data_IF_889487333115
#
_entry.id   IF_889487333115
#
_cell.length_a   1.000
_cell.length_b   1.000
_cell.length_c   1.000
_cell.angle_alpha   90.00
_cell.angle_beta   90.00
_cell.angle_gamma   90.00
#
_symmetry.space_group_name_H-M   'P 1'
#
loop_
_entity.id
_entity.type
_entity.pdbx_description
1 polymer ?
#
# COMPACT_ATOMS: atom_id res chain seq x y z
N UNK A 1 50.41 -58.23 17.82
CA UNK A 1 49.71 -59.22 17.45
C UNK A 1 48.45 -58.86 16.78
N UNK A 2 48.66 -58.08 15.00
CA UNK A 2 47.91 -58.89 13.99
C UNK A 2 46.82 -59.36 13.88
N UNK A 3 45.92 -58.41 13.07
CA UNK A 3 45.44 -59.02 12.16
C UNK A 3 44.35 -58.05 11.46
N UNK A 4 44.97 -57.04 10.43
CA UNK A 4 44.28 -57.45 9.05
C UNK A 4 42.54 -56.74 8.92
N UNK A 5 43.03 -55.70 7.74
CA UNK A 5 42.13 -54.82 7.44
C UNK A 5 41.70 -55.92 6.00
N UNK A 6 40.52 -55.90 5.42
CA UNK A 6 40.05 -56.63 4.38
C UNK A 6 39.58 -55.25 3.46
N UNK A 7 40.57 -55.18 1.99
CA UNK A 7 40.32 -54.24 1.08
C UNK A 7 39.49 -54.58 0.23
N UNK A 8 37.84 -54.05 0.30
CA UNK A 8 37.26 -54.59 -0.98
C UNK A 8 37.38 -53.32 -2.12
N UNK A 9 37.72 -53.92 -3.04
CA UNK A 9 37.66 -54.00 -4.50
C UNK A 9 36.56 -53.13 -5.56
N UNK A 10 36.43 -52.08 -5.95
CA UNK A 10 35.63 -51.58 -6.52
C UNK A 10 35.44 -52.67 -8.25
N UNK A 11 34.09 -52.66 -8.99
CA UNK A 11 34.30 -53.04 -10.27
C UNK A 11 33.76 -51.89 -11.05
N UNK A 12 34.27 -51.10 -12.09
CA UNK A 12 34.26 -50.23 -12.84
C UNK A 12 33.11 -50.72 -13.82
N UNK A 13 31.52 -50.36 -14.00
CA UNK A 13 31.00 -50.57 -15.17
C UNK A 13 30.36 -48.99 -15.57
N UNK A 14 31.04 -48.94 -16.81
CA UNK A 14 30.82 -47.66 -17.92
C UNK A 14 29.77 -48.14 -19.07
N UNK A 15 28.61 -47.69 -18.25
CA UNK A 15 27.37 -48.20 -19.80
C UNK A 15 26.87 -46.77 -20.10
N UNK A 16 27.72 -46.28 -21.41
CA UNK A 16 27.52 -45.50 -21.95
C UNK A 16 25.93 -45.43 -22.53
N UNK A 17 24.56 -44.50 -22.77
CA UNK A 17 23.71 -44.50 -23.03
C UNK A 17 23.77 -43.83 -24.29
N UNK A 18 22.93 -43.92 -25.50
CA UNK A 18 23.60 -43.27 -26.52
C UNK A 18 22.24 -42.25 -26.65
N UNK A 19 22.96 -40.69 -26.85
CA UNK A 19 22.21 -39.34 -26.89
C UNK A 19 21.86 -39.33 -28.44
N UNK A 20 20.43 -39.25 -28.67
CA UNK A 20 19.77 -39.32 -30.12
C UNK A 20 20.12 -37.76 -30.53
N UNK A 21 20.71 -38.04 -32.12
CA UNK A 21 21.46 -36.75 -32.59
C UNK A 21 20.18 -35.62 -32.95
N UNK A 22 20.47 -34.67 -32.45
CA UNK A 22 19.87 -33.19 -32.88
C UNK A 22 19.88 -32.99 -34.42
N UNK A 23 18.73 -33.12 -34.55
CA UNK A 23 18.21 -32.48 -36.20
C UNK A 23 18.34 -31.45 -36.39
N UNK A 24 19.03 -31.00 -37.23
CA UNK A 24 19.46 -29.47 -38.07
C UNK A 24 17.95 -29.25 -38.34
N UNK A 25 17.30 -28.05 -38.05
CA UNK A 25 16.53 -27.43 -38.36
C UNK A 25 16.79 -26.28 -39.25
N UNK A 26 17.17 -26.19 -40.34
CA UNK A 26 17.71 -25.28 -41.55
C UNK A 26 16.82 -24.18 -41.66
N UNK A 27 17.02 -22.90 -41.55
CA UNK A 27 16.40 -21.45 -41.26
C UNK A 27 15.10 -21.24 -42.97
N UNK A 28 14.46 -21.36 -42.62
CA UNK A 28 13.48 -21.21 -43.74
C UNK A 28 13.56 -19.52 -44.16
N UNK A 29 14.20 -19.31 -45.29
CA UNK A 29 14.07 -17.84 -45.75
C UNK A 29 12.64 -17.48 -45.97
N UNK A 30 12.06 -16.35 -45.42
CA UNK A 30 10.61 -15.51 -45.57
C UNK A 30 11.21 -14.45 -46.57
N UNK A 31 10.77 -14.46 -47.67
CA UNK A 31 10.93 -13.38 -48.97
C UNK A 31 9.82 -12.55 -48.38
N UNK A 32 10.56 -11.22 -47.87
CA UNK A 32 10.29 -10.04 -47.82
C UNK A 32 9.30 -9.57 -48.76
N UNK A 33 7.79 -9.17 -48.49
CA UNK A 33 7.44 -8.74 -49.91
C UNK A 33 7.50 -6.96 -49.44
N UNK A 34 7.76 -6.37 -50.22
CA UNK A 34 8.05 -4.93 -50.56
C UNK A 34 6.33 -4.51 -50.84
N UNK A 35 5.94 -3.56 -49.84
CA UNK A 35 4.54 -3.11 -50.24
C UNK A 35 4.74 -1.66 -50.17
N UNK A 36 5.09 -1.04 -51.70
CA UNK A 36 5.18 0.23 -51.68
C UNK A 36 3.93 1.70 -51.69
N UNK A 37 4.69 2.05 -50.51
CA UNK A 37 3.67 3.29 -50.24
C UNK A 37 3.52 4.44 -51.82
N UNK A 38 2.51 4.46 -51.95
CA UNK A 38 1.73 5.54 -53.00
C UNK A 38 1.61 6.66 -52.46
N UNK A 39 2.47 7.08 -52.57
CA UNK A 39 2.13 8.69 -51.94
C UNK A 39 0.71 9.51 -53.04
N UNK A 40 0.38 10.07 -52.56
CA UNK A 40 -0.73 10.76 -53.42
C UNK A 40 -1.11 12.14 -53.04
N UNK A 41 0.13 12.74 -54.17
CA UNK A 41 0.10 14.52 -53.90
C UNK A 41 -1.99 15.25 -54.36
N UNK A 42 -1.98 15.33 -53.54
CA UNK A 42 -3.11 16.87 -53.62
C UNK A 42 -2.79 17.61 -53.72
N UNK A 43 -2.58 18.50 -54.87
CA UNK A 43 -2.18 19.58 -55.53
C UNK A 43 -4.15 20.87 -55.01
N UNK A 44 -3.68 21.57 -54.42
CA UNK A 44 -4.90 22.31 -53.98
C UNK A 44 -4.73 23.17 -55.19
N UNK A 45 -5.61 23.70 -55.98
CA UNK A 45 -5.84 24.62 -56.77
C UNK A 45 -6.38 25.89 -56.26
N UNK A 46 -5.77 26.83 -56.10
CA UNK A 46 -6.12 28.56 -55.82
C UNK A 46 -7.07 29.11 -56.56
N UNK A 47 -8.22 29.01 -56.42
CA UNK A 47 -9.35 29.83 -57.27
C UNK A 47 -9.35 31.27 -56.80
N UNK A 48 -9.14 32.34 -57.72
CA UNK A 48 -8.55 33.92 -56.92
C UNK A 48 -10.12 34.15 -57.65
N UNK A 49 -11.15 34.41 -57.25
CA UNK A 49 -12.70 34.95 -57.80
C UNK A 49 -12.60 36.34 -57.16
N UNK A 50 -12.13 37.22 -58.12
CA UNK A 50 -12.44 39.05 -57.53
C UNK A 50 -13.84 39.00 -57.74
N UNK A 51 -14.41 39.79 -56.32
CA UNK A 51 -16.03 40.35 -56.41
C UNK A 51 -15.99 41.50 -56.02
N UNK A 52 -16.44 42.52 -56.87
CA UNK A 52 -16.35 43.88 -57.07
C UNK A 52 -17.35 44.12 -55.53
N UNK A 53 -16.67 45.50 -54.96
CA UNK A 53 -17.49 45.75 -53.62
C UNK A 53 -18.37 46.69 -54.00
N UNK A 54 -19.59 46.54 -53.73
CA UNK A 54 -20.19 47.78 -53.90
C UNK A 54 -20.74 48.10 -52.23
N UNK A 55 -20.49 49.65 -51.49
CA UNK A 55 -20.31 49.77 -50.88
C UNK A 55 -21.88 49.93 -50.11
N UNK A 56 -21.86 49.55 -49.18
CA UNK A 56 -23.12 49.56 -48.28
C UNK A 56 -23.25 51.00 -47.16
N UNK A 57 -24.36 51.44 -46.97
CA UNK A 57 -24.89 52.50 -46.79
C UNK A 57 -24.11 52.84 -45.25
N UNK A 58 -23.93 54.64 -44.85
CA UNK A 58 -23.33 54.42 -43.30
C UNK A 58 -23.89 53.85 -41.78
N UNK A 59 -23.23 53.14 -41.04
CA UNK A 59 -24.00 53.04 -39.99
C UNK A 59 -23.35 53.97 -38.93
N UNK A 60 -24.56 54.16 -38.12
CA UNK A 60 -24.06 55.20 -37.08
C UNK A 60 -22.81 54.62 -36.00
N UNK A 61 -22.21 55.38 -35.79
CA UNK A 61 -21.30 54.55 -34.16
C UNK A 61 -22.01 53.97 -33.44
N UNK A 62 -21.96 52.83 -33.21
CA UNK A 62 -22.51 51.81 -31.91
C UNK A 62 -21.65 52.56 -30.76
N UNK A 63 -22.29 53.05 -29.64
CA UNK A 63 -21.48 52.94 -28.27
C UNK A 63 -20.69 51.93 -27.91
N UNK A 64 -19.50 52.36 -27.40
CA UNK A 64 -18.54 51.21 -26.84
C UNK A 64 -19.39 50.66 -25.84
N UNK A 65 -19.83 49.18 -26.45
CA UNK A 65 -20.19 48.30 -25.31
C UNK A 65 -19.42 47.89 -24.42
N UNK A 66 -19.94 48.14 -23.33
CA UNK A 66 -19.56 47.60 -21.96
C UNK A 66 -18.78 46.69 -22.17
N UNK A 67 -17.08 46.39 -21.94
CA UNK A 67 -16.18 45.43 -21.85
C UNK A 67 -16.67 44.81 -20.52
N UNK A 68 -17.30 43.39 -20.57
CA UNK A 68 -17.17 42.53 -19.74
C UNK A 68 -16.76 42.72 -18.58
N UNK A 69 -16.62 43.12 -17.45
CA UNK A 69 -16.15 43.16 -16.18
C UNK A 69 -15.07 41.65 -16.05
N UNK A 70 -14.01 41.77 -15.49
CA UNK A 70 -13.33 40.30 -15.55
C UNK A 70 -13.62 39.70 -14.44
N UNK A 71 -13.98 38.32 -14.58
CA UNK A 71 -14.37 37.81 -13.97
C UNK A 71 -14.06 38.24 -12.26
N UNK A 72 -14.42 38.52 -11.57
CA UNK A 72 -14.25 38.90 -9.90
C UNK A 72 -13.78 37.67 -9.52
N UNK A 73 -12.42 38.03 -8.98
CA UNK A 73 -11.96 36.37 -8.17
C UNK A 73 -13.10 35.58 -7.62
N UNK A 74 -13.04 34.89 -7.66
CA UNK A 74 -14.27 33.61 -8.05
C UNK A 74 -14.13 33.26 -6.21
N UNK A 75 -15.17 33.28 -6.05
CA UNK A 75 -15.28 32.78 -4.10
C UNK A 75 -14.39 30.91 -3.83
N UNK A 76 -13.22 31.04 -4.76
CA UNK A 76 -13.08 29.68 -4.29
C UNK A 76 -12.17 28.97 -2.74
N UNK A 77 -13.19 28.25 -2.82
CA UNK A 77 -13.02 27.86 -0.93
C UNK A 77 -11.67 26.65 -0.67
N UNK A 78 -10.95 27.20 -0.37
CA UNK A 78 -9.71 26.52 0.15
C UNK A 78 -9.55 25.23 1.56
N UNK A 79 -9.17 24.42 1.02
CA UNK A 79 -9.40 23.03 2.19
C UNK A 79 -7.58 22.73 2.37
N UNK A 80 -7.60 23.31 3.75
CA UNK A 80 -6.32 22.69 3.52
C UNK A 80 -5.86 21.63 4.50
N UNK A 81 -5.08 20.74 4.42
CA UNK A 81 -5.15 19.35 5.23
C UNK A 81 -3.57 19.15 5.32
N UNK A 82 -3.59 18.88 7.08
CA UNK A 82 -1.93 19.06 7.39
C UNK A 82 -1.73 17.61 7.26
N UNK A 83 -0.25 17.22 6.67
CA UNK A 83 0.42 16.39 7.07
C UNK A 83 1.17 16.11 8.39
N UNK A 84 1.16 14.65 8.84
CA UNK A 84 2.13 15.33 10.56
C UNK A 84 3.00 14.19 9.95
N UNK A 85 4.31 14.13 10.76
CA UNK A 85 5.26 12.47 10.06
C UNK A 85 6.28 12.66 10.78
N UNK A 86 6.04 11.77 11.47
CA UNK A 86 7.67 11.28 12.49
C UNK A 86 8.63 11.30 11.72
N UNK A 87 10.17 11.49 11.60
CA UNK A 87 11.09 11.00 11.24
C UNK A 87 11.71 10.37 12.47
N UNK A 88 12.04 9.17 11.45
CA UNK A 88 12.52 7.73 12.54
C UNK A 88 14.28 7.92 11.89
N UNK A 89 15.16 7.75 13.27
CA UNK A 89 16.56 7.89 13.16
C UNK A 89 16.25 6.01 12.98
N UNK A 90 17.05 5.45 12.02
CA UNK A 90 17.26 3.95 11.52
C UNK A 90 17.71 3.72 12.75
N UNK A 91 16.63 2.69 13.10
CA UNK A 91 16.40 1.76 14.67
C UNK A 91 17.28 1.04 14.12
N UNK A 92 17.34 -0.03 13.16
CA UNK A 92 18.33 -1.19 12.87
C UNK A 92 18.65 -1.01 11.03
N UNK A 93 19.49 -1.71 11.00
CA UNK A 93 20.28 -1.55 9.65
C UNK A 93 19.50 -2.48 8.79
N UNK A 94 18.47 -1.97 7.68
CA UNK A 94 17.90 -2.18 6.69
C UNK A 94 18.57 -3.84 6.21
N UNK A 95 17.85 -4.28 5.93
CA UNK A 95 18.45 -5.58 4.57
C UNK A 95 19.23 -5.08 3.70
N UNK A 96 18.58 -4.41 3.12
CA UNK A 96 19.74 -3.67 1.89
C UNK A 96 19.92 -2.26 2.44
N UNK A 97 21.10 -1.79 2.24
CA UNK A 97 21.38 -0.68 2.20
C UNK A 97 21.40 0.33 0.69
N UNK A 98 21.32 -0.57 -0.28
CA UNK A 98 20.61 0.25 -1.72
C UNK A 98 19.25 0.44 -1.48
N UNK A 99 18.09 -0.10 -0.62
CA UNK A 99 16.81 -0.20 -1.23
C UNK A 99 16.14 0.87 0.14
N UNK A 100 17.06 1.71 0.47
CA UNK A 100 16.31 2.50 1.94
C UNK A 100 14.67 2.91 1.46
N UNK A 101 14.22 2.93 2.63
CA UNK A 101 12.88 3.73 2.17
C UNK A 101 12.75 5.24 1.95
N UNK A 102 12.29 5.58 0.41
CA UNK A 102 12.28 7.00 0.29
C UNK A 102 11.84 7.85 1.16
N UNK A 103 12.60 9.27 1.41
CA UNK A 103 12.49 10.75 2.03
C UNK A 103 11.22 11.02 1.96
N UNK A 104 10.64 10.87 0.92
CA UNK A 104 9.45 11.11 0.34
C UNK A 104 8.44 10.48 0.62
N UNK A 105 8.87 8.93 1.43
CA UNK A 105 7.40 7.78 1.55
C UNK A 105 6.21 8.75 2.38
N UNK A 106 5.16 8.34 2.05
CA UNK A 106 3.78 8.36 2.20
C UNK A 106 3.07 10.27 1.15
N UNK A 107 4.32 11.19 2.26
CA UNK A 107 4.37 12.40 1.73
C UNK A 107 3.67 12.49 0.03
N UNK A 108 4.40 11.85 -0.90
CA UNK A 108 4.40 11.98 -2.49
C UNK A 108 2.84 11.07 -2.61
N UNK A 109 2.05 10.31 -2.15
CA UNK A 109 1.23 9.93 -2.28
C UNK A 109 -0.05 10.85 -1.66
N UNK A 110 0.25 11.59 -0.76
CA UNK A 110 -0.75 12.81 -0.42
C UNK A 110 -0.42 14.04 -1.13
N UNK A 111 0.44 14.50 -1.84
CA UNK A 111 0.26 14.86 -2.87
C UNK A 111 0.02 14.80 -4.09
N UNK A 112 -0.10 13.36 -4.57
CA UNK A 112 -0.86 13.15 -5.91
C UNK A 112 -2.01 12.71 -5.59
N UNK A 113 -2.93 13.10 -4.41
CA UNK A 113 -4.03 12.90 -3.87
C UNK A 113 -4.81 14.67 -3.73
N UNK A 114 -4.22 15.62 -3.72
CA UNK A 114 -4.14 17.01 -3.66
C UNK A 114 -4.10 17.12 -4.91
N UNK A 115 -3.66 16.43 -5.81
CA UNK A 115 -3.49 17.08 -7.93
C UNK A 115 -4.96 16.30 -7.91
N UNK A 116 -5.29 15.14 -7.56
CA UNK A 116 -6.55 14.50 -8.27
C UNK A 116 -7.71 15.15 -7.65
N UNK A 117 -7.64 15.56 -6.18
CA UNK A 117 -8.89 16.56 -5.72
C UNK A 117 -8.98 18.03 -6.41
N UNK A 118 -8.15 18.64 -6.76
CA UNK A 118 -7.89 19.59 -7.28
C UNK A 118 -8.16 19.42 -8.75
N UNK A 119 -8.02 18.26 -9.14
CA UNK A 119 -8.44 17.93 -10.84
C UNK A 119 -10.12 18.23 -10.69
N UNK A 120 -11.32 17.81 -9.59
CA UNK A 120 -12.22 17.73 -9.87
C UNK A 120 -13.03 19.01 -9.08
N UNK A 121 -12.22 19.35 -7.92
CA UNK A 121 -12.45 20.84 -7.31
C UNK A 121 -12.54 22.30 -8.32
N UNK A 122 -11.69 21.90 -8.95
CA UNK A 122 -11.78 23.51 -9.74
C UNK A 122 -12.76 23.92 -10.70
N UNK A 123 -13.87 22.48 -10.87
CA UNK A 123 -15.44 22.64 -11.56
C UNK A 123 -16.52 22.81 -10.68
N UNK A 124 -16.17 22.97 -9.00
CA UNK A 124 -16.84 23.23 -7.78
C UNK A 124 -16.19 24.20 -7.32
N UNK A 125 -15.37 24.96 -7.22
CA UNK A 125 -14.45 26.29 -6.92
C UNK A 125 -13.49 25.40 -5.44
N UNK A 126 -13.73 24.79 -5.30
CA UNK A 126 -12.80 23.93 -4.73
C UNK A 126 -11.09 23.56 -4.40
N UNK A 127 -10.38 24.29 -3.79
CA UNK A 127 -9.07 24.06 -3.74
C UNK A 127 -8.51 22.95 -2.90
N UNK A 128 -7.28 22.30 -2.80
CA UNK A 128 -7.04 21.87 -1.64
C UNK A 128 -5.61 21.71 -1.60
N UNK A 129 -5.11 22.09 -0.68
CA UNK A 129 -3.66 22.16 -0.21
C UNK A 129 -3.66 21.60 0.89
N UNK A 130 -1.86 20.87 0.87
CA UNK A 130 -1.84 20.09 1.70
C UNK A 130 -0.41 21.06 2.52
N UNK A 131 0.06 21.18 3.92
CA UNK A 131 0.92 21.86 4.59
C UNK A 131 1.40 20.40 5.16
N UNK A 132 3.00 20.52 5.66
CA UNK A 132 3.60 19.80 6.11
C UNK A 132 4.34 19.90 7.63
N UNK A 133 4.04 19.08 8.85
CA UNK A 133 5.28 19.34 9.66
C UNK A 133 5.90 17.88 9.70
N UNK A 134 7.04 18.01 9.84
CA UNK A 134 7.72 17.00 10.54
C UNK A 134 9.25 17.19 11.52
N UNK A 135 9.18 16.09 12.13
CA UNK A 135 10.27 16.05 13.38
C UNK A 135 10.79 15.11 13.68
N UNK A 136 11.72 14.74 14.31
CA UNK A 136 11.82 13.72 15.21
C UNK A 136 11.13 13.54 16.62
N UNK A 137 11.10 14.83 16.89
CA UNK A 137 10.37 14.57 18.21
C UNK A 137 8.88 14.90 18.45
N UNK A 138 7.84 13.81 18.99
CA UNK A 138 7.05 13.79 19.22
C UNK A 138 6.26 14.96 19.59
N UNK A 139 6.55 15.85 20.80
CA UNK A 139 6.45 16.42 21.75
C UNK A 139 5.96 18.07 20.67
N UNK A 140 6.94 17.78 19.89
CA UNK A 140 7.11 19.40 18.92
C UNK A 140 6.27 19.01 17.94
N UNK A 141 5.72 18.07 16.98
CA UNK A 141 5.36 17.95 16.19
C UNK A 141 3.32 17.45 16.89
N UNK A 142 3.46 16.89 18.08
CA UNK A 142 1.68 17.59 18.92
C UNK A 142 1.98 19.23 18.60
N UNK A 143 2.67 19.68 18.98
CA UNK A 143 2.65 21.74 19.52
C UNK A 143 1.84 22.11 18.71
N UNK A 144 3.16 21.38 17.31
CA UNK A 144 2.67 22.15 16.11
C UNK A 144 1.67 22.30 15.40
N UNK A 145 1.63 20.68 15.50
CA UNK A 145 0.05 20.04 15.06
C UNK A 145 -1.58 21.27 15.40
N UNK A 146 -1.22 20.77 17.11
CA UNK A 146 -1.90 21.82 17.53
C UNK A 146 -2.08 23.54 17.19
N UNK A 147 -1.43 24.06 17.25
CA UNK A 147 -1.34 25.28 16.70
C UNK A 147 -2.05 25.49 15.10
N UNK A 148 -1.63 24.82 14.45
CA UNK A 148 -2.60 24.21 13.09
C UNK A 148 -3.81 24.44 13.05
N UNK A 149 -4.20 23.06 14.20
CA UNK A 149 -5.41 23.09 14.24
C UNK A 149 -6.62 24.05 14.97
N UNK A 150 -5.73 24.95 16.06
CA UNK A 150 -6.41 26.19 16.50
C UNK A 150 -6.19 27.34 15.34
N UNK A 151 -5.66 27.83 14.45
CA UNK A 151 -5.83 28.10 13.29
C UNK A 151 -6.79 28.07 12.22
N UNK A 152 -7.32 26.70 12.65
CA UNK A 152 -8.42 26.36 11.59
C UNK A 152 -8.24 24.95 10.54
N UNK A 153 -6.80 24.39 10.82
CA UNK A 153 -6.79 22.78 10.01
C UNK A 153 -7.76 22.40 10.55
N UNK A 154 -8.60 21.09 9.71
CA UNK A 154 -9.38 20.57 10.42
C UNK A 154 -9.47 18.64 10.45
N UNK A 155 -8.09 18.65 9.17
CA UNK A 155 -8.27 17.55 8.49
C UNK A 155 -6.44 17.14 8.71
N UNK A 156 -6.09 16.08 9.82
CA UNK A 156 -4.50 15.76 9.93
C UNK A 156 -4.15 14.26 9.43
N UNK A 157 -3.49 14.26 8.89
CA UNK A 157 -3.08 12.93 8.01
C UNK A 157 -1.76 12.23 8.84
N UNK A 158 -1.62 11.62 9.26
CA UNK A 158 -0.37 11.11 9.97
C UNK A 158 0.40 9.89 9.60
N UNK A 159 1.87 10.15 9.57
CA UNK A 159 2.38 8.93 10.03
C UNK A 159 3.19 9.25 11.14
N UNK A 160 2.76 8.38 11.68
CA UNK A 160 3.12 8.61 13.14
C UNK A 160 3.46 6.89 13.67
N UNK A 161 3.94 6.05 14.66
CA UNK A 161 3.78 5.05 15.56
C UNK A 161 2.56 5.72 16.49
N UNK A 162 1.73 4.09 16.92
CA UNK A 162 0.53 4.29 17.72
C UNK A 162 0.67 5.27 19.51
N UNK A 163 1.46 4.93 19.25
CA UNK A 163 1.64 5.46 21.01
C UNK A 163 1.67 7.08 20.65
N UNK A 164 2.30 7.90 19.43
CA UNK A 164 2.38 8.81 19.32
C UNK A 164 1.00 9.57 18.82
N UNK A 165 0.50 8.46 17.76
CA UNK A 165 -1.07 8.89 17.01
C UNK A 165 -2.03 9.20 17.93
N UNK A 166 -1.86 8.22 19.18
CA UNK A 166 -3.04 8.45 20.43
C UNK A 166 -2.50 9.78 21.41
N UNK A 167 -1.50 10.35 21.48
CA UNK A 167 -0.65 11.35 22.45
C UNK A 167 -1.52 12.21 21.73
N UNK A 168 -1.26 12.40 19.82
CA UNK A 168 -1.94 13.48 19.17
C UNK A 168 -3.50 13.81 19.20
N UNK A 169 -4.19 12.57 19.33
CA UNK A 169 -5.14 12.44 19.70
C UNK A 169 -6.05 13.03 20.40
N UNK A 170 -5.82 12.56 21.80
CA UNK A 170 -5.73 13.22 23.57
C UNK A 170 -5.35 14.67 22.77
N UNK A 171 -4.40 15.54 22.69
CA UNK A 171 -3.74 16.69 22.44
C UNK A 171 -5.02 17.28 21.76
N UNK A 172 -5.37 16.99 20.08
CA UNK A 172 -6.64 17.56 19.97
C UNK A 172 -8.33 17.33 20.09
N UNK A 173 -8.21 16.37 21.45
CA UNK A 173 -9.42 16.14 21.84
C UNK A 173 -10.41 17.53 22.26
N UNK A 174 -11.49 17.46 21.68
CA UNK A 174 -12.61 18.76 21.81
C UNK A 174 -12.13 20.00 20.71
N UNK A 175 -11.21 19.89 20.18
CA UNK A 175 -10.83 20.53 18.65
C UNK A 175 -11.43 20.19 17.31
N UNK A 176 -11.99 20.72 17.01
CA UNK A 176 -12.56 20.44 15.44
C UNK A 176 -11.62 19.72 14.51
N UNK A 177 -11.51 18.93 14.75
CA UNK A 177 -9.82 18.02 14.16
C UNK A 177 -10.21 16.95 13.97
N UNK A 178 -10.22 16.02 12.52
CA UNK A 178 -10.23 14.44 12.81
C UNK A 178 -8.83 13.99 11.80
N UNK A 179 -8.31 13.35 12.59
CA UNK A 179 -6.98 12.56 12.56
C UNK A 179 -6.94 11.52 11.40
N UNK A 180 -6.40 11.17 10.48
CA UNK A 180 -6.07 9.85 9.31
C UNK A 180 -4.86 8.97 9.77
N UNK A 181 -4.85 8.01 10.33
CA UNK A 181 -3.70 7.31 10.62
C UNK A 181 -3.69 6.51 9.62
N UNK A 182 -2.31 6.58 8.34
CA UNK A 182 -2.09 5.99 7.10
C UNK A 182 -0.64 5.25 7.57
N UNK A 183 -0.09 5.06 8.98
CA UNK A 183 1.16 3.91 9.07
C UNK A 183 0.62 3.13 10.56
N UNK A 184 0.58 3.47 11.22
CA UNK A 184 0.10 2.44 12.22
C UNK A 184 -0.77 1.51 12.34
N UNK A 185 0.06 0.04 11.95
CA UNK A 185 -1.12 -0.83 11.76
C UNK A 185 -1.57 -1.40 13.45
N UNK A 186 -1.12 -1.04 14.16
CA UNK A 186 -1.69 -1.55 15.74
C UNK A 186 -3.17 -1.87 15.94
N UNK A 187 -3.18 -2.74 16.77
CA UNK A 187 -5.15 -3.61 17.22
C UNK A 187 -5.24 -2.33 17.98
N UNK A 188 -5.11 -1.97 19.33
CA UNK A 188 -4.84 -1.37 20.14
C UNK A 188 -5.66 0.38 19.91
N UNK A 189 -4.89 1.13 18.81
CA UNK A 189 -5.32 2.22 18.46
C UNK A 189 -6.93 2.21 17.59
N UNK A 190 -7.28 0.78 17.07
CA UNK A 190 -8.53 0.64 16.62
C UNK A 190 -9.70 -0.09 17.62
N UNK A 191 -9.44 -0.64 18.72
CA UNK A 191 -9.93 -1.37 19.77
C UNK A 191 -9.95 -0.87 21.37
N UNK A 192 -9.16 -0.80 22.07
CA UNK A 192 -9.69 -0.14 23.47
C UNK A 192 -8.67 1.14 23.80
N UNK A 193 -7.67 1.27 22.82
CA UNK A 193 -7.15 2.66 22.49
C UNK A 193 -8.11 3.63 21.82
N UNK A 194 -9.06 2.82 20.72
CA UNK A 194 -9.64 3.91 20.32
C UNK A 194 -10.20 5.06 20.49
N UNK A 195 -9.67 6.24 19.53
CA UNK A 195 -10.42 7.55 19.57
C UNK A 195 -11.92 8.44 18.68
N UNK A 196 -13.02 8.73 18.90
CA UNK A 196 -13.72 9.19 17.94
C UNK A 196 -13.39 10.05 16.73
N UNK A 197 -12.43 11.40 17.70
CA UNK A 197 -11.45 11.60 16.17
C UNK A 197 -10.44 11.04 15.53
N UNK A 198 -10.10 9.76 15.42
CA UNK A 198 -9.26 9.21 14.87
C UNK A 198 -9.94 8.22 13.50
N UNK A 199 -9.59 8.23 12.60
CA UNK A 199 -9.83 7.30 11.56
C UNK A 199 -8.57 6.85 11.06
N UNK A 200 -8.86 5.42 10.47
CA UNK A 200 -7.49 4.74 9.74
C UNK A 200 -7.67 4.06 8.36
N UNK A 201 -6.45 4.50 7.74
CA UNK A 201 -6.36 4.08 6.05
C UNK A 201 -5.33 3.15 6.43
N UNK A 202 -4.63 3.34 6.94
CA UNK A 202 -3.67 1.76 7.28
C UNK A 202 -4.43 0.58 7.92
N UNK A 203 -4.21 -0.54 7.20
CA UNK A 203 -4.78 -1.72 7.72
C UNK A 203 -4.13 -1.68 8.68
N UNK A 204 -4.88 -2.70 9.81
CA UNK A 204 -4.77 -3.32 11.02
C UNK A 204 -3.44 -4.62 10.75
N UNK A 205 -2.98 -5.01 11.46
CA UNK A 205 -1.99 -6.74 11.19
C UNK A 205 -3.28 -7.32 11.43
N UNK A 206 -4.28 -7.79 12.21
CA UNK A 206 -5.00 -8.19 11.73
C UNK A 206 -5.76 -8.66 10.56
N UNK A 207 -6.11 -7.37 9.74
CA UNK A 207 -6.50 -7.42 8.71
C UNK A 207 -5.45 -7.83 7.24
N UNK A 208 -4.53 -7.56 7.57
CA UNK A 208 -3.07 -8.16 6.63
C UNK A 208 -3.26 -9.76 7.10
N UNK A 209 -3.26 -10.11 8.47
CA UNK A 209 -3.31 -11.33 8.72
C UNK A 209 -4.27 -12.20 7.87
N UNK A 210 -5.47 -11.89 8.16
CA UNK A 210 -6.85 -12.14 7.33
C UNK A 210 -6.86 -12.81 6.29
N UNK A 211 -6.34 -11.71 5.73
CA UNK A 211 -6.39 -11.77 4.16
C UNK A 211 -5.29 -12.60 3.82
N UNK A 212 -4.06 -13.25 4.15
CA UNK A 212 -3.18 -14.27 4.01
C UNK A 212 -3.84 -15.01 4.46
N UNK A 213 -4.63 -15.61 5.30
CA UNK A 213 -4.74 -16.61 6.08
C UNK A 213 -6.06 -17.45 4.86
N UNK A 214 -6.88 -16.21 4.51
CA UNK A 214 -8.12 -16.66 3.65
C UNK A 214 -7.34 -17.16 2.45
N UNK A 215 -6.17 -16.96 1.85
CA UNK A 215 -5.73 -17.16 0.92
C UNK A 215 -5.10 -18.96 1.08
N UNK A 216 -4.68 -19.29 2.30
CA UNK A 216 -3.83 -19.79 2.39
C UNK A 216 -5.07 -21.17 2.87
N UNK A 217 -6.41 -21.08 3.76
CA UNK A 217 -7.19 -21.91 3.20
C UNK A 217 -7.90 -22.22 2.42
N UNK A 218 -8.16 -21.04 1.28
CA UNK A 218 -8.60 -21.66 0.15
C UNK A 218 -7.33 -22.94 -0.57
N UNK A 219 -6.56 -22.28 -0.30
CA UNK A 219 -5.27 -23.21 -0.77
C UNK A 219 -5.30 -24.90 -0.09
N UNK A 220 -5.93 -25.13 1.40
CA UNK A 220 -5.66 -26.26 1.71
C UNK A 220 -4.13 -26.20 2.51
N UNK A 221 -3.58 -24.73 2.25
CA UNK A 221 -2.42 -25.27 3.22
C UNK A 221 -2.71 -24.71 4.69
N UNK A 222 -3.20 -25.40 5.41
CA UNK A 222 -3.84 -25.38 7.01
C UNK A 222 -2.44 -25.67 8.02
N UNK A 223 -1.40 -26.73 8.10
CA UNK A 223 -0.57 -26.51 8.63
C UNK A 223 0.94 -25.94 8.65
N UNK A 224 0.63 -24.75 9.64
CA UNK A 224 1.81 -23.58 9.40
C UNK A 224 3.07 -23.93 10.64
N UNK A 225 4.26 -23.29 10.08
CA UNK A 225 5.17 -23.56 11.03
C UNK A 225 5.35 -21.89 11.23
N UNK A 226 5.59 -20.93 12.04
CA UNK A 226 5.49 -19.23 12.58
C UNK A 226 7.32 -19.37 12.73
N UNK A 227 7.84 -18.35 12.05
CA UNK A 227 9.02 -17.84 12.57
C UNK A 227 9.05 -16.45 13.13
N UNK A 228 9.43 -15.66 14.54
CA UNK A 228 8.92 -15.08 15.30
C UNK A 228 10.53 -14.17 15.21
N UNK A 229 10.55 -13.30 15.00
CA UNK A 229 11.48 -12.38 14.79
C UNK A 229 11.69 -11.79 16.59
N UNK A 230 12.80 -11.19 16.94
CA UNK A 230 12.82 -10.46 17.99
C UNK A 230 12.16 -9.01 18.64
N UNK A 231 11.59 -8.23 17.63
CA UNK A 231 11.54 -7.21 17.91
C UNK A 231 9.78 -7.55 18.20
N UNK A 232 9.20 -5.95 18.93
CA UNK A 232 7.85 -6.11 19.39
C UNK A 232 6.80 -6.26 18.34
N UNK A 233 7.06 -5.48 17.10
CA UNK A 233 6.30 -5.38 16.26
C UNK A 233 6.16 -7.05 15.59
N UNK A 234 7.39 -7.33 15.47
CA UNK A 234 7.35 -8.64 14.93
C UNK A 234 6.44 -10.00 15.65
N UNK A 235 6.24 -9.80 17.29
CA UNK A 235 5.30 -10.49 18.05
C UNK A 235 3.99 -9.92 17.65
N UNK A 236 3.85 -8.80 18.09
CA UNK A 236 2.56 -7.97 17.44
C UNK A 236 2.08 -8.78 16.06
N UNK A 237 2.94 -8.91 15.07
CA UNK A 237 2.52 -9.61 13.94
C UNK A 237 1.97 -10.97 13.99
N UNK A 238 2.95 -11.62 14.77
CA UNK A 238 2.74 -13.07 14.92
C UNK A 238 1.56 -13.28 15.76
N UNK A 239 1.20 -12.71 16.91
CA UNK A 239 -0.17 -12.92 17.69
C UNK A 239 -1.15 -12.53 16.54
N UNK A 240 -1.36 -11.81 15.58
CA UNK A 240 -2.16 -11.75 14.43
C UNK A 240 -2.51 -13.18 13.79
N UNK A 241 -1.12 -13.51 13.38
CA UNK A 241 -0.81 -14.85 12.95
C UNK A 241 -1.74 -15.62 13.29
N UNK A 242 -1.32 -15.51 14.82
CA UNK A 242 -1.79 -16.36 15.31
C UNK A 242 -3.70 -16.42 15.68
N UNK A 243 -4.30 -15.50 15.98
CA UNK A 243 -5.40 -15.31 15.82
C UNK A 243 -6.33 -14.98 14.58
N UNK A 244 -5.51 -15.01 13.01
CA UNK A 244 -5.96 -15.22 12.07
C UNK A 244 -6.10 -17.33 11.92
N UNK A 245 -5.06 -17.67 12.21
CA UNK A 245 -4.84 -19.24 12.48
C UNK A 245 -5.76 -20.21 13.30
N UNK A 246 -6.54 -19.53 14.56
CA UNK A 246 -7.71 -19.89 14.92
C UNK A 246 -8.85 -19.31 14.80
N UNK A 247 -8.79 -18.65 13.79
CA UNK A 247 -9.86 -17.83 12.93
C UNK A 247 -10.70 -18.36 12.12
N UNK A 248 -9.32 -19.09 11.22
CA UNK A 248 -10.08 -19.84 9.92
C UNK A 248 -9.30 -21.07 10.27
N UNK A 249 -9.21 -21.85 11.44
CA UNK A 249 -8.94 -23.50 11.64
C UNK A 249 -7.88 -23.89 11.25
N UNK A 250 -6.91 -22.87 10.92
CA UNK A 250 -5.27 -23.38 10.74
C UNK A 250 -4.51 -23.66 11.84
N UNK A 251 -3.43 -24.80 11.73
CA UNK A 251 -3.08 -25.05 13.31
C UNK A 251 -1.50 -24.72 12.67
N UNK A 252 -0.65 -24.16 13.92
CA UNK A 252 0.33 -23.72 13.93
C UNK A 252 1.18 -24.87 14.96
N UNK A 253 2.22 -25.66 14.17
CA UNK A 253 2.24 -26.90 14.49
C UNK A 253 3.94 -27.07 15.59
N UNK A 254 4.47 -25.97 15.42
CA UNK A 254 5.73 -25.29 15.97
C UNK A 254 5.89 -23.78 15.91
N UNK A 255 6.19 -22.89 16.57
CA UNK A 255 6.97 -21.79 16.60
C UNK A 255 8.74 -21.69 17.26
N UNK A 256 8.85 -20.73 16.48
CA UNK A 256 10.60 -20.62 16.55
C UNK A 256 10.71 -18.94 16.61
N UNK A 257 11.91 -18.30 17.70
CA UNK A 257 12.00 -16.99 17.54
C UNK A 257 13.25 -17.16 16.90
N UNK A 258 13.48 -16.12 15.78
CA UNK A 258 15.16 -16.08 15.22
C UNK A 258 15.43 -14.96 16.00
N UNK A 259 16.50 -15.43 16.78
CA UNK A 259 17.66 -14.57 17.15
C UNK A 259 18.62 -13.81 16.58
N UNK A 260 18.32 -12.92 15.61
CA UNK A 260 19.00 -11.66 15.09
C UNK A 260 19.89 -10.90 15.59
N UNK A 261 21.51 -10.87 15.50
CA UNK A 261 22.00 -9.96 16.03
C UNK A 261 22.26 -8.85 15.05
N UNK A 262 22.11 -7.62 14.99
CA UNK A 262 22.64 -6.62 13.97
C UNK A 262 23.67 -6.01 14.22
N UNK A 263 23.96 -6.16 15.10
CA UNK A 263 25.60 -5.77 15.27
C UNK A 263 26.71 -6.61 14.47
N UNK A 264 26.49 -8.06 14.23
CA UNK A 264 27.10 -8.78 13.35
C UNK A 264 27.35 -8.11 11.77
N UNK A 265 26.55 -7.65 11.14
CA UNK A 265 26.32 -7.24 9.85
C UNK A 265 27.48 -6.10 9.68
N UNK A 266 28.26 -5.39 10.70
CA UNK A 266 28.92 -4.40 10.04
C UNK A 266 30.71 -4.91 10.56
N UNK A 267 30.91 -6.33 10.60
CA UNK A 267 32.29 -6.56 10.78
C UNK A 267 32.50 -7.45 10.01
N UNK A 268 33.90 -6.79 9.29
CA UNK A 268 34.51 -7.53 8.12
C UNK A 268 35.44 -9.02 8.74
N UNK A 269 35.00 -9.23 9.79
CA UNK A 269 36.39 -10.38 10.52
C UNK A 269 35.26 -11.51 10.37
N UNK A 270 35.06 -12.92 9.77
CA UNK A 270 34.58 -14.18 10.38
C UNK A 270 33.37 -14.23 10.58
N UNK A 271 32.39 -13.48 10.32
CA UNK A 271 31.26 -13.26 10.24
C UNK A 271 30.03 -14.27 9.99
N UNK A 272 28.75 -15.26 10.83
CA UNK A 272 28.04 -15.46 10.08
C UNK A 272 26.88 -15.00 9.62
N UNK A 273 27.18 -15.35 8.35
CA UNK A 273 25.72 -14.54 7.37
C UNK A 273 24.82 -15.39 7.51
N UNK A 274 23.71 -14.65 8.25
CA UNK A 274 21.84 -14.95 8.00
C UNK A 274 21.97 -15.83 7.19
N UNK A 275 22.04 -15.99 6.06
CA UNK A 275 21.47 -16.73 5.07
C UNK A 275 22.20 -18.04 5.22
N UNK A 276 23.44 -18.13 5.85
CA UNK A 276 23.95 -19.24 7.09
C UNK A 276 23.42 -20.19 7.74
N UNK A 277 22.62 -19.35 8.30
CA UNK A 277 22.00 -20.04 9.98
C UNK A 277 20.87 -20.77 9.55
N UNK A 278 20.00 -20.05 8.96
CA UNK A 278 18.25 -20.41 8.18
C UNK A 278 18.38 -21.64 7.86
N UNK A 279 19.33 -22.85 7.13
CA UNK A 279 19.20 -24.06 7.01
C UNK A 279 19.10 -24.78 8.20
N UNK A 280 20.05 -24.81 9.00
CA UNK A 280 20.31 -25.33 10.33
C UNK A 280 19.19 -25.06 10.94
N UNK A 281 19.43 -23.55 11.29
CA UNK A 281 18.15 -23.35 12.09
C UNK A 281 16.46 -24.03 11.81
N UNK A 282 15.64 -24.63 10.54
CA UNK A 282 14.96 -25.11 10.01
C UNK A 282 15.05 -26.02 9.61
N UNK A 283 16.13 -26.98 9.99
CA UNK A 283 15.85 -28.46 10.25
C UNK A 283 15.19 -28.98 11.44
N UNK A 284 14.39 -30.18 10.74
CA UNK A 284 13.43 -31.23 11.60
C UNK A 284 12.66 -30.70 12.34
N UNK A 285 11.99 -29.53 11.85
CA UNK A 285 10.73 -28.69 11.53
C UNK A 285 9.54 -29.96 11.38
N UNK A 286 8.51 -30.07 11.90
CA UNK A 286 7.21 -30.62 11.60
C UNK A 286 6.57 -30.33 10.25
N UNK A 287 6.13 -31.95 9.33
CA UNK A 287 5.82 -31.32 8.26
C UNK A 287 5.25 -30.51 8.19
N UNK A 288 5.16 -29.72 7.12
CA UNK A 288 4.31 -28.26 7.24
C UNK A 288 3.77 -28.34 5.72
N UNK A 289 2.69 -27.31 5.59
CA UNK A 289 2.19 -26.66 4.29
C UNK A 289 2.78 -25.38 3.84
N UNK A 290 3.37 -24.20 4.95
CA UNK A 290 3.62 -23.04 4.54
C UNK A 290 4.78 -22.79 5.62
N UNK A 291 5.64 -21.89 5.27
CA UNK A 291 6.44 -21.21 6.83
C UNK A 291 6.13 -19.85 6.42
N UNK A 292 5.58 -19.81 7.97
CA UNK A 292 5.27 -17.95 7.79
C UNK A 292 6.40 -17.56 8.68
N UNK A 293 6.59 -16.41 8.27
CA UNK A 293 7.62 -14.95 8.79
C UNK A 293 6.95 -14.01 9.61
N UNK A 294 7.17 -13.55 10.60
CA UNK A 294 7.01 -12.26 11.06
C UNK A 294 8.02 -11.59 11.28
N UNK A 295 8.45 -10.97 10.65
CA UNK A 295 9.97 -9.76 10.69
C UNK A 295 9.58 -8.49 9.91
N UNK A 296 8.72 -7.69 10.45
CA UNK A 296 8.25 -6.25 10.31
C UNK A 296 9.32 -5.57 10.05
N UNK A 297 10.44 -5.99 10.97
CA UNK A 297 11.61 -4.60 10.81
C UNK A 297 12.07 -5.64 9.46
N UNK A 298 12.08 -6.53 8.22
CA UNK A 298 13.01 -6.82 7.03
C UNK A 298 14.42 -7.22 7.37
N UNK A 299 14.51 -7.87 8.31
CA UNK A 299 15.77 -8.00 8.94
C UNK A 299 16.31 -9.04 8.64
N UNK A 300 15.52 -10.09 8.43
CA UNK A 300 15.93 -11.46 8.15
C UNK A 300 15.01 -12.23 7.00
N UNK A 301 13.68 -11.80 7.42
CA UNK A 301 12.93 -12.35 6.47
C UNK A 301 12.95 -13.08 5.17
N UNK A 302 13.30 -11.87 4.34
CA UNK A 302 13.60 -12.13 3.00
C UNK A 302 14.55 -13.05 2.39
N UNK A 303 15.40 -13.59 3.23
CA UNK A 303 16.49 -14.85 3.04
C UNK A 303 15.37 -16.20 3.67
N UNK A 304 14.31 -16.27 4.00
CA UNK A 304 14.10 -17.45 3.95
C UNK A 304 13.18 -18.29 2.74
N UNK A 305 12.44 -17.59 1.70
CA UNK A 305 12.59 -18.29 0.40
C UNK A 305 12.72 -19.19 -0.01
N UNK A 306 14.12 -18.94 0.18
CA UNK A 306 15.60 -19.78 -1.19
C UNK A 306 16.07 -20.28 0.00
N UNK A 307 16.00 -20.65 1.33
CA UNK A 307 17.36 -21.23 2.21
C UNK A 307 16.87 -21.96 3.63
N UNK A 308 15.34 -22.02 3.49
CA UNK A 308 14.71 -23.48 4.50
C UNK A 308 15.19 -24.65 3.65
N UNK A 309 15.76 -25.67 5.18
CA UNK A 309 16.16 -26.79 4.52
C UNK A 309 15.20 -27.50 4.21
N UNK A 310 13.85 -27.72 4.21
CA UNK A 310 12.71 -27.89 3.21
C UNK A 310 12.43 -27.11 2.36
N UNK A 311 12.05 -27.26 1.16
CA UNK A 311 11.43 -26.42 0.10
C UNK A 311 9.77 -26.41 0.37
N UNK A 312 9.34 -25.66 0.97
CA UNK A 312 8.04 -24.79 1.47
C UNK A 312 7.84 -23.53 0.47
N UNK A 313 6.50 -23.00 0.52
CA UNK A 313 6.22 -22.22 0.75
C UNK A 313 6.15 -21.25 1.80
N UNK A 314 6.98 -19.84 1.58
CA UNK A 314 7.33 -19.11 2.62
C UNK A 314 6.25 -17.67 2.45
N UNK A 315 5.43 -17.71 3.19
CA UNK A 315 4.70 -16.54 3.46
C UNK A 315 4.48 -15.60 4.81
N UNK A 316 3.69 -14.46 5.03
CA UNK A 316 3.82 -13.26 5.94
C UNK A 316 4.35 -12.10 5.96
N UNK A 317 5.26 -11.88 6.45
CA UNK A 317 6.46 -10.53 6.21
C UNK A 317 7.25 -10.89 4.73
N UNK A 318 7.43 -12.03 4.41
CA UNK A 318 8.31 -12.41 3.25
C UNK A 318 7.91 -13.59 2.17
N UNK A 319 8.50 -13.23 1.03
CA UNK A 319 8.11 -14.32 0.26
C UNK A 319 6.47 -14.01 -0.67
N UNK A 320 5.36 -14.45 0.15
CA UNK A 320 4.24 -14.20 -0.09
C UNK A 320 3.51 -13.37 1.19
N UNK A 321 3.56 -12.14 0.97
CA UNK A 321 3.13 -11.03 2.14
C UNK A 321 1.46 -10.20 1.64
N UNK A 322 1.23 -9.90 2.27
CA UNK A 322 -0.31 -8.81 2.68
C UNK A 322 0.28 -7.50 2.80
N UNK A 323 -0.18 -6.64 1.84
CA UNK A 323 -0.13 -5.26 1.85
C UNK A 323 -1.42 -4.53 1.23
N UNK A 324 -1.20 -3.11 1.54
CA UNK A 324 -2.22 -2.24 0.94
C UNK A 324 -1.84 -1.96 -0.08
N UNK A 325 -0.66 -1.93 -0.92
CA UNK A 325 -0.40 -1.46 -2.24
C UNK A 325 0.74 -2.42 -2.59
N UNK A 326 0.55 -2.56 -3.60
CA UNK A 326 1.68 -3.36 -4.86
C UNK A 326 1.87 -3.05 -6.00
N UNK A 327 3.20 -1.93 -6.42
CA UNK A 327 3.33 -1.28 -8.26
C UNK A 327 2.77 -2.67 -8.93
N UNK A 328 3.07 -4.35 -8.80
CA UNK A 328 2.64 -4.72 -10.17
C UNK A 328 1.22 -5.06 -10.01
N UNK A 329 -0.03 -4.19 -9.32
CA UNK A 329 -1.16 -4.33 -10.40
C UNK A 329 -1.49 -3.47 -11.00
N UNK A 330 -1.90 -4.41 -12.22
CA UNK A 330 -1.88 -3.81 -13.73
C UNK A 330 -4.02 -3.72 -13.18
N UNK A 331 -4.53 -4.35 -12.89
CA UNK A 331 -5.98 -4.23 -12.54
C UNK A 331 -6.76 -2.97 -12.12
N UNK A 332 -8.02 -2.65 -12.56
CA UNK A 332 -9.06 -1.97 -12.16
C UNK A 332 -8.42 -0.41 -12.30
N UNK A 333 -7.36 -0.37 -13.26
CA UNK A 333 -6.79 1.45 -13.89
C UNK A 333 -5.75 1.12 -12.63
N UNK A 334 -4.67 0.01 -12.10
CA UNK A 334 -3.70 0.07 -10.94
C UNK A 334 -2.80 0.54 -12.27
N UNK A 335 -2.32 0.13 -13.30
CA UNK A 335 -1.17 0.91 -14.20
C UNK A 335 -1.26 1.77 -14.26
N UNK A 336 -2.18 2.59 -14.64
CA UNK A 336 -2.46 4.51 -14.91
C UNK A 336 -2.46 5.22 -13.46
N UNK A 337 -2.68 4.85 -12.69
CA UNK A 337 -2.53 5.11 -11.18
C UNK A 337 -0.78 5.50 -10.52
N UNK A 338 -0.36 4.00 -10.76
CA UNK A 338 0.92 3.88 -10.51
C UNK A 338 1.52 5.08 -11.75
N UNK A 339 1.48 4.77 -12.72
CA UNK A 339 2.28 5.42 -13.97
C UNK A 339 2.03 7.28 -13.80
N UNK A 340 1.12 7.34 -12.95
CA UNK A 340 0.92 8.94 -12.51
C UNK A 340 1.89 9.41 -11.47
N UNK A 341 1.51 8.24 -10.39
CA UNK A 341 2.73 8.30 -9.26
C UNK A 341 3.87 8.51 -9.78
N UNK A 342 4.56 7.45 -10.67
CA UNK A 342 5.42 7.52 -11.20
C UNK A 342 6.43 8.56 -11.68
N UNK A 343 5.41 9.35 -12.34
CA UNK A 343 5.95 10.68 -13.30
C UNK A 343 5.85 11.86 -11.61
N UNK A 344 5.06 11.91 -11.04
CA UNK A 344 5.11 12.56 -9.59
C UNK A 344 6.45 12.67 -8.86
N UNK A 345 6.85 11.61 -8.59
CA UNK A 345 7.32 11.35 -7.53
C UNK A 345 9.08 10.40 -7.99
N UNK A 346 9.00 9.75 -9.23
CA UNK A 346 9.80 9.28 -10.33
C UNK A 346 10.34 8.28 -9.23
N UNK A 347 9.61 7.03 -9.03
CA UNK A 347 9.73 5.84 -7.67
C UNK A 347 8.13 4.96 -8.20
N UNK A 348 8.50 3.92 -8.03
CA UNK A 348 7.32 2.86 -7.53
C UNK A 348 6.58 3.60 -5.93
N UNK A 349 4.99 3.38 -6.20
CA UNK A 349 4.31 4.12 -5.03
C UNK A 349 4.76 2.44 -4.11
N UNK A 350 4.84 2.81 -2.74
CA UNK A 350 4.85 2.02 -1.53
C UNK A 350 3.46 1.88 -0.80
N UNK A 351 3.37 1.25 -0.18
CA UNK A 351 1.92 0.98 1.02
C UNK A 351 1.96 2.30 1.96
N UNK A 352 2.49 2.63 2.38
CA UNK A 352 2.68 3.88 2.81
C UNK A 352 1.58 5.47 1.55
N UNK A 353 2.31 5.78 0.74
CA UNK A 353 2.12 6.48 -0.01
C UNK A 353 0.61 6.59 -0.76
N UNK A 354 0.04 4.89 -0.57
CA UNK A 354 -1.18 4.51 -0.68
C UNK A 354 -2.07 4.89 0.33
N UNK A 355 -1.77 4.32 1.22
CA UNK A 355 -2.72 4.96 2.48
C UNK A 355 -2.68 6.76 2.86
N UNK A 356 -1.65 7.04 2.23
CA UNK A 356 -1.74 8.57 2.63
C UNK A 356 -2.28 9.14 1.72
N UNK A 357 -2.50 8.58 0.41
CA UNK A 357 -3.51 9.49 -0.88
C UNK A 357 -4.99 8.79 -0.29
N UNK A 358 -5.07 7.10 0.00
CA UNK A 358 -6.30 7.29 0.31
C UNK A 358 -6.87 8.40 1.83
N UNK A 359 -6.45 8.55 2.63
CA UNK A 359 -7.04 9.52 3.66
C UNK A 359 -6.97 11.18 3.04
N UNK A 360 -6.21 11.63 2.21
CA UNK A 360 -6.53 12.62 1.49
C UNK A 360 -7.90 12.73 0.39
N UNK A 361 -7.59 11.27 -0.64
CA UNK A 361 -8.76 11.43 -1.39
C UNK A 361 -10.58 10.80 -0.67
N UNK A 362 -10.28 10.68 0.57
CA UNK A 362 -11.40 10.34 1.47
C UNK A 362 -12.07 11.86 1.48
N UNK A 363 -11.26 12.87 2.03
CA UNK A 363 -11.16 13.92 2.65
C UNK A 363 -12.25 14.25 1.46
N UNK A 364 -10.97 14.46 -0.05
CA UNK A 364 -11.64 15.05 -1.24
C UNK A 364 -13.07 14.68 -1.81
N UNK A 365 -13.16 13.59 -2.07
CA UNK A 365 -14.15 12.38 -2.24
C UNK A 365 -15.54 13.34 -1.27
N UNK A 366 -15.03 13.54 -0.22
CA UNK A 366 -16.28 13.56 0.97
C UNK A 366 -16.59 14.65 0.32
N UNK A 367 -15.85 16.35 0.25
CA UNK A 367 -15.91 17.47 0.45
C UNK A 367 -16.41 17.48 -1.19
N UNK A 368 -16.03 16.72 -2.22
CA UNK A 368 -17.01 16.46 -3.19
C UNK A 368 -18.18 16.58 -3.39
N UNK A 369 -18.82 14.89 -2.38
CA UNK A 369 -20.12 15.19 -2.83
C UNK A 369 -20.79 15.90 -1.99
N UNK A 370 -20.64 16.49 -0.79
CA UNK A 370 -21.17 17.43 0.05
C UNK A 370 -21.45 19.00 -0.74
N UNK A 371 -19.90 19.09 -1.62
CA UNK A 371 -20.17 20.41 -2.28
C UNK A 371 -19.67 21.54 -0.86
N UNK A 372 -18.78 20.92 -0.30
CA UNK A 372 -18.63 21.55 0.93
C UNK A 372 -17.43 21.68 1.50
N UNK A 373 -16.44 22.51 2.14
CA UNK A 373 -14.98 22.71 2.75
C UNK A 373 -15.57 22.37 3.69
N UNK A 374 -16.92 22.67 4.62
CA UNK A 374 -17.62 22.61 5.86
C UNK A 374 -16.75 21.03 6.40
N UNK A 375 -15.78 21.14 7.90
CA UNK A 375 -15.78 19.71 8.01
C UNK A 375 -17.39 19.09 8.63
N UNK A 376 -18.14 19.96 9.26
CA UNK A 376 -19.67 19.49 9.84
C UNK A 376 -20.26 18.90 8.91
N UNK A 377 -20.00 19.24 7.43
CA UNK A 377 -20.47 18.51 6.45
C UNK A 377 -19.75 17.28 5.99
N UNK A 378 -18.50 17.11 6.15
CA UNK A 378 -18.09 16.33 5.25
C UNK A 378 -17.56 15.08 6.39
N UNK A 379 -17.59 15.02 7.60
CA UNK A 379 -17.08 13.79 8.20
C UNK A 379 -18.47 13.26 8.74
N UNK A 380 -19.76 13.45 8.87
CA UNK A 380 -20.64 12.86 8.73
C UNK A 380 -20.94 11.94 7.57
N UNK A 381 -20.99 12.76 6.42
CA UNK A 381 -20.83 12.22 4.96
C UNK A 381 -20.12 10.53 4.76
N UNK A 382 -18.51 10.82 4.74
CA UNK A 382 -17.29 9.89 5.23
C UNK A 382 -17.75 8.68 5.86
N UNK A 383 -18.89 8.85 7.15
CA UNK A 383 -19.20 7.85 8.15
C UNK A 383 -20.38 7.36 7.78
N UNK A 384 -21.05 7.96 6.61
CA UNK A 384 -22.41 7.43 6.30
C UNK A 384 -22.41 6.08 5.62
N UNK A 385 -23.59 5.70 5.20
CA UNK A 385 -23.35 4.23 3.90
C UNK A 385 -23.28 4.73 2.40
N UNK A 386 -23.57 6.35 2.10
CA UNK A 386 -23.14 6.76 0.79
C UNK A 386 -21.86 6.97 0.77
N UNK A 387 -21.26 6.80 1.44
CA UNK A 387 -19.84 7.24 1.25
C UNK A 387 -18.98 6.10 0.23
N UNK A 388 -18.47 6.55 -0.71
CA UNK A 388 -18.07 5.35 -1.23
C UNK A 388 -16.20 6.07 -2.15
N UNK A 389 -15.43 5.33 -1.73
CA UNK A 389 -13.83 5.52 -2.40
C UNK A 389 -13.81 4.69 -3.39
N UNK A 390 -13.34 5.33 -4.89
CA UNK A 390 -12.87 4.10 -5.87
C UNK A 390 -11.24 4.11 -5.31
N UNK A 391 -10.51 3.23 -5.52
CA UNK A 391 -9.10 3.21 -4.59
C UNK A 391 -8.16 2.19 -5.46
N UNK A 392 -8.76 2.41 -6.91
CA UNK A 392 -7.79 0.84 -7.54
C UNK A 392 -7.91 -0.14 -7.30
N UNK A 393 -8.70 -0.90 -6.39
CA UNK A 393 -8.88 -2.19 -5.97
C UNK A 393 -9.97 -3.29 -6.35
N UNK A 394 -10.82 -2.63 -7.26
CA UNK A 394 -12.00 -3.28 -8.00
C UNK A 394 -13.43 -3.06 -6.92
N UNK A 395 -13.09 -2.64 -5.59
CA UNK A 395 -14.08 -2.66 -4.66
C UNK A 395 -13.85 -0.98 -4.64
N UNK A 396 -15.15 -0.51 -3.84
CA UNK A 396 -15.67 0.75 -3.13
C UNK A 396 -15.20 0.85 -1.59
N UNK A 397 -14.55 1.36 -1.63
CA UNK A 397 -14.13 1.79 0.37
C UNK A 397 -14.93 2.29 0.70
N UNK A 398 -15.27 1.76 1.87
CA UNK A 398 -16.42 2.83 3.09
C UNK A 398 -15.59 2.13 4.66
N UNK A 399 -15.63 3.41 5.54
CA UNK A 399 -15.34 3.16 6.91
C UNK A 399 -16.46 2.55 7.80
N UNK A 400 -15.75 1.65 8.64
CA UNK A 400 -16.17 1.03 9.74
C UNK A 400 -16.90 2.25 10.70
N UNK A 401 -18.38 2.30 10.65
CA UNK A 401 -18.89 3.66 11.77
C UNK A 401 -17.80 2.85 13.35
N UNK A 402 -17.70 1.42 13.34
CA UNK A 402 -17.66 1.23 15.22
C UNK A 402 -16.02 1.80 15.60
N UNK A 403 -15.11 1.89 14.84
CA UNK A 403 -13.62 1.84 15.15
C UNK A 403 -13.30 2.59 13.65
N UNK A 404 -13.82 3.24 12.99
CA UNK A 404 -13.36 4.08 12.26
C UNK A 404 -12.19 3.80 10.79
N UNK A 405 -12.31 2.20 10.97
CA UNK A 405 -11.32 1.71 9.94
C UNK A 405 -11.91 1.60 8.39
N UNK A 406 -10.68 1.93 7.64
CA UNK A 406 -11.00 2.16 6.31
C UNK A 406 -11.36 0.33 6.11
N UNK A 407 -12.48 0.10 5.00
CA UNK A 407 -12.64 -1.47 4.94
C UNK A 407 -11.86 -1.10 3.71
N UNK A 408 -11.33 -2.08 3.25
CA UNK A 408 -10.00 -2.56 1.96
C UNK A 408 -9.86 -3.65 1.72
N UNK A 409 -9.75 -4.14 -0.06
CA UNK A 409 -9.04 -5.19 -0.29
C UNK A 409 -7.56 -5.45 0.17
N UNK A 410 -6.96 -6.57 0.78
CA UNK A 410 -5.53 -6.25 0.70
C UNK A 410 -5.13 -7.40 -0.19
N UNK A 411 -3.69 -6.87 -0.55
CA UNK A 411 -2.87 -7.20 -2.07
C UNK A 411 -2.35 -8.46 -1.13
N UNK A 412 -2.26 -9.50 -1.90
CA UNK A 412 -1.56 -10.63 -1.68
C UNK A 412 -0.10 -10.61 -2.88
N UNK A 413 0.91 -10.59 -2.18
CA UNK A 413 2.30 -10.16 -3.41
C UNK A 413 3.29 -11.37 -2.98
N UNK A 414 4.30 -10.91 -4.05
CA UNK A 414 5.62 -11.16 -3.90
C UNK A 414 6.65 -9.74 -4.23
N UNK A 415 7.65 -10.01 -3.71
CA UNK A 415 8.66 -8.96 -4.48
C UNK A 415 8.41 -8.29 -5.89
N UNK A 416 7.84 -9.43 -6.77
CA UNK A 416 7.95 -8.59 -8.02
C UNK A 416 6.12 -8.63 -8.50
N UNK A 417 5.43 -9.42 -7.99
CA UNK A 417 4.16 -9.89 -8.44
C UNK A 417 2.84 -9.86 -7.69
N UNK A 418 1.97 -9.19 -8.44
CA UNK A 418 0.48 -9.21 -7.34
C UNK A 418 -0.01 -10.76 -8.04
N UNK A 419 -0.29 -11.61 -6.94
CA UNK A 419 -0.81 -13.01 -6.75
C UNK A 419 -2.61 -12.95 -6.48
N UNK A 420 -2.87 -12.35 -5.63
CA UNK A 420 -4.33 -12.25 -5.60
C UNK A 420 -4.61 -10.99 -4.54
N UNK A 421 -5.97 -11.22 -4.80
CA UNK A 421 -6.60 -9.68 -3.50
C UNK A 421 -7.80 -10.38 -2.77
N UNK A 422 -7.69 -10.61 -1.24
CA UNK A 422 -8.25 -10.32 -0.07
C UNK A 422 -9.49 -9.80 0.04
N UNK A 423 -10.86 -9.87 0.27
CA UNK A 423 -11.14 -11.48 0.60
C UNK A 423 -11.14 -12.51 -0.07
N UNK A 424 -10.86 -13.64 -0.37
CA UNK A 424 -11.07 -14.84 -1.10
C UNK A 424 -12.62 -14.86 -1.35
N UNK A 425 -12.83 -15.66 -2.55
CA UNK A 425 -13.91 -16.39 -2.64
C UNK A 425 -14.27 -17.51 -1.98
N UNK A 426 -15.46 -17.58 -1.36
CA UNK A 426 -15.71 -18.50 -0.05
C UNK A 426 -15.71 -17.70 1.23
N UNK A 427 -15.29 -16.62 1.66
CA UNK A 427 -15.50 -16.05 2.95
C UNK A 427 -16.80 -14.91 2.87
N UNK A 428 -17.83 -15.31 3.38
CA UNK A 428 -19.05 -14.41 3.05
C UNK A 428 -19.37 -13.62 4.34
N UNK A 429 -19.99 -12.54 4.58
CA UNK A 429 -20.04 -11.71 5.59
C UNK A 429 -21.76 -10.78 5.43
N UNK A 430 -22.49 -10.99 6.57
CA UNK A 430 -23.73 -10.32 6.38
C UNK A 430 -23.65 -9.28 5.79
N UNK A 431 -23.29 -8.07 5.96
CA UNK A 431 -23.05 -6.82 5.15
C UNK A 431 -21.93 -7.17 3.95
N UNK A 432 -20.83 -6.88 4.37
CA UNK A 432 -19.51 -6.65 3.23
C UNK A 432 -18.78 -7.88 3.00
N UNK A 433 -18.20 -8.28 2.17
CA UNK A 433 -17.35 -9.33 2.48
C UNK A 433 -15.66 -8.54 2.91
N UNK A 434 -15.49 -7.34 2.86
CA UNK A 434 -14.59 -6.55 3.88
C UNK A 434 -14.17 -6.61 4.92
N UNK A 435 -15.41 -6.75 5.82
CA UNK A 435 -15.27 -7.37 7.32
C UNK A 435 -15.16 -9.05 7.42
N UNK A 436 -15.03 -9.56 6.68
CA UNK A 436 -14.24 -10.65 7.13
C UNK A 436 -12.81 -10.51 7.55
N UNK A 437 -12.14 -9.29 7.20
CA UNK A 437 -10.76 -9.10 7.56
C UNK A 437 -10.38 -8.08 8.17
N UNK A 438 -9.84 -8.38 9.58
CA UNK A 438 -9.97 -8.20 10.87
C UNK A 438 -10.28 -8.08 11.69
N UNK A 439 -10.78 -7.24 12.79
CA UNK A 439 -11.87 -7.02 13.98
C UNK A 439 -12.87 -6.96 13.18
N UNK A 440 -14.36 -7.22 13.50
CA UNK A 440 -15.47 -7.24 12.73
C UNK A 440 -16.37 -6.69 14.44
N UNK A 441 -17.81 -5.95 14.04
CA UNK A 441 -18.82 -4.96 14.62
C UNK A 441 -18.55 -6.03 16.08
N UNK A 442 -19.27 -7.06 16.25
CA UNK A 442 -19.46 -8.10 17.30
C UNK A 442 -18.16 -8.38 18.08
N UNK A 443 -17.26 -8.01 17.51
CA UNK A 443 -15.62 -8.46 18.50
C UNK A 443 -15.06 -7.12 19.25
N UNK A 444 -15.23 -5.89 18.33
CA UNK A 444 -14.46 -5.25 19.03
C UNK A 444 -14.78 -4.43 20.01
N UNK A 445 -13.90 -3.99 20.79
CA UNK A 445 -13.85 -3.46 22.09
C UNK A 445 -13.76 -1.85 22.15
N UNK A 446 -13.86 -1.35 20.80
CA UNK A 446 -13.71 0.07 20.64
C UNK A 446 -14.77 0.81 21.29
N UNK A 447 -14.69 1.75 22.43
CA UNK A 447 -15.98 2.66 23.17
C UNK A 447 -16.43 3.73 22.82
N UNK A 448 -15.59 4.03 21.72
CA UNK A 448 -15.72 5.48 21.55
C UNK A 448 -16.52 5.54 20.37
N UNK A 449 -16.69 5.21 19.79
CA UNK A 449 -17.66 5.18 18.50
C UNK A 449 -19.34 5.20 19.23
N UNK A 450 -19.37 4.13 19.92
CA UNK A 450 -20.35 3.94 20.72
C UNK A 450 -21.35 5.31 21.08
N UNK A 451 -21.81 5.94 20.27
CA UNK A 451 -22.95 7.20 20.91
C UNK A 451 -23.91 7.07 20.41
#
# INVERSE_FOLDING_TARGET
>A
MTSANPVYSSPNMVGRLPFPAARSLRPRSHRSAVFGCIASSLALAALSSSVLAGAPPGIAPADPAAVPAAPQASDVKTLNILMVRQLRPERLPPLSLLDLPPMDDGLAGARLAIDDNNTTGRFLKQNFALELIESEDTAELIAETKKKVEAGIGFVVTDLDAKPTIELADALKGLDAVIFNASAPDENIREEDCRANLKHTAPSRAMLADALAQYLAWKRWGNWVLIVGPTPEDKAYADALRRSAQRFGMKILEEREFKYDPGSRRSDGGFEQIQQQIPTFTQKLPPHDVLLVADEGELFGEYFPYRTWDARPVAGTAGLFPTSWHPAIELWGGTQFQNRFKRLASRSMRPLDYQAWMAVRSIGEAATRTQSVDRKAIIPYMLSPEFELAAFKGRKLTYRAWNGQLRQPVVLATGKMHVTVSPQPGFLHQFTELDTLGVDKPETKCRAYNK
#
